data_IF_878093351780
#
_entry.id   IF_878093351780
#
_cell.length_a   1.000
_cell.length_b   1.000
_cell.length_c   1.000
_cell.angle_alpha   90.00
_cell.angle_beta   90.00
_cell.angle_gamma   90.00
#
_symmetry.space_group_name_H-M   'P 1'
#
loop_
_entity.id
_entity.type
_entity.pdbx_description
1 polymer ?
#
# COMPACT_ATOMS: atom_id res chain seq x y z
N UNK A 1 22.17 -2.45 2.35
CA UNK A 1 21.37 -1.85 2.01
C UNK A 1 20.22 -2.65 0.58
N UNK A 2 21.40 -3.33 -0.04
CA UNK A 2 20.64 -4.02 -0.98
C UNK A 2 19.42 -4.98 -0.69
N UNK A 3 19.71 -5.38 0.63
CA UNK A 3 19.02 -6.70 1.07
C UNK A 3 17.63 -5.47 1.28
N UNK A 4 17.61 -4.82 1.47
CA UNK A 4 16.59 -3.84 1.98
C UNK A 4 15.88 -3.52 0.74
N UNK A 5 16.23 -3.42 -0.34
CA UNK A 5 16.07 -2.73 -1.46
C UNK A 5 15.06 -4.09 -2.12
N UNK A 6 15.97 -5.50 -1.84
CA UNK A 6 14.98 -6.27 -2.36
C UNK A 6 14.14 -6.51 -1.58
N UNK A 7 13.66 -6.66 -0.22
CA UNK A 7 12.85 -6.44 0.37
C UNK A 7 11.48 -5.55 0.00
N UNK A 8 11.90 -4.45 0.32
CA UNK A 8 11.19 -3.11 -0.27
C UNK A 8 10.48 -3.38 -1.52
N UNK A 9 11.70 -3.21 -2.68
CA UNK A 9 10.89 -3.23 -3.90
C UNK A 9 10.54 -4.60 -4.51
N UNK A 10 10.21 -5.84 -3.90
CA UNK A 10 9.26 -6.66 -3.95
C UNK A 10 8.18 -6.75 -4.79
N UNK A 11 8.37 -7.06 -6.06
CA UNK A 11 6.42 -6.75 -7.03
C UNK A 11 6.28 -8.01 -7.86
N UNK A 12 5.40 -7.95 -7.68
CA UNK A 12 5.17 -9.72 -8.96
C UNK A 12 5.20 -9.26 -10.64
N UNK A 13 6.28 -10.18 -10.92
CA UNK A 13 7.00 -9.92 -12.42
C UNK A 13 5.96 -10.66 -13.45
N UNK A 14 4.67 -10.70 -13.02
CA UNK A 14 3.66 -12.08 -14.20
C UNK A 14 2.52 -11.08 -14.42
N UNK A 15 0.98 -11.84 -14.82
CA UNK A 15 0.20 -10.87 -15.74
C UNK A 15 -0.92 -10.29 -14.54
N UNK A 16 -0.53 -11.00 -13.04
CA UNK A 16 -1.31 -10.79 -11.75
C UNK A 16 -1.20 -9.49 -11.11
N UNK A 17 0.26 -9.10 -11.53
CA UNK A 17 0.98 -7.78 -11.47
C UNK A 17 -0.33 -6.60 -11.74
N UNK A 18 -1.25 -6.56 -12.70
CA UNK A 18 -2.34 -5.90 -13.38
C UNK A 18 -3.43 -5.73 -11.94
N UNK A 19 -3.58 -6.40 -11.38
CA UNK A 19 -4.22 -6.88 -10.18
C UNK A 19 -3.92 -6.24 -9.00
N UNK A 20 -2.57 -6.66 -8.71
CA UNK A 20 -2.00 -6.28 -7.14
C UNK A 20 -0.66 -6.17 -7.44
N UNK A 21 0.11 -5.17 -7.54
CA UNK A 21 1.64 -5.11 -8.27
C UNK A 21 2.84 -5.87 -6.95
N UNK A 22 1.89 -5.96 -6.02
CA UNK A 22 2.61 -6.08 -4.56
C UNK A 22 2.08 -7.53 -3.68
N UNK A 23 2.97 -8.17 -3.42
CA UNK A 23 1.72 -8.95 -1.60
C UNK A 23 1.46 -7.77 -0.81
N UNK A 24 1.46 -6.73 -0.88
CA UNK A 24 0.81 -6.04 0.14
C UNK A 24 -0.59 -5.63 -0.66
N UNK A 25 -0.56 -5.37 -1.86
CA UNK A 25 -1.69 -5.12 -2.77
C UNK A 25 -2.85 -6.11 -2.66
N UNK A 26 -2.23 -7.42 -2.63
CA UNK A 26 -2.53 -8.79 -2.92
C UNK A 26 -3.65 -8.43 -1.64
N UNK A 27 -2.81 -8.62 -0.66
CA UNK A 27 -3.46 -8.78 1.07
C UNK A 27 -4.60 -7.61 1.28
N UNK A 28 -4.06 -6.63 0.71
CA UNK A 28 -5.45 -5.48 0.41
C UNK A 28 -6.38 -5.59 -0.15
N UNK A 29 -6.39 -6.53 -1.18
CA UNK A 29 -7.61 -6.85 -2.16
C UNK A 29 -8.69 -8.13 -1.51
N UNK A 30 -7.97 -8.90 -0.76
CA UNK A 30 -8.01 -10.08 -0.13
C UNK A 30 -9.13 -9.34 1.13
N UNK A 31 -8.52 -8.33 1.78
CA UNK A 31 -9.38 -7.61 2.74
C UNK A 31 -10.66 -7.25 2.49
N UNK A 32 -10.91 -6.10 0.70
CA UNK A 32 -11.71 -5.95 0.82
C UNK A 32 -12.54 -6.51 0.39
N UNK A 33 -12.46 -7.76 -0.48
CA UNK A 33 -13.38 -9.14 -0.82
C UNK A 33 -13.71 -9.43 0.32
N UNK A 34 -13.23 -9.52 1.96
CA UNK A 34 -13.77 -10.15 2.63
C UNK A 34 -14.03 -9.09 3.63
N UNK A 35 -14.07 -8.33 3.49
CA UNK A 35 -14.70 -6.72 4.09
C UNK A 35 -16.27 -6.77 4.01
N UNK A 36 -16.70 -7.37 2.97
CA UNK A 36 -17.98 -7.52 3.00
C UNK A 36 -18.81 -8.66 4.00
N UNK A 37 -18.39 -9.43 4.32
CA UNK A 37 -18.79 -10.25 5.50
C UNK A 37 -19.35 -9.68 6.24
N UNK A 38 -18.09 -8.97 7.22
CA UNK A 38 -18.15 -8.78 8.56
C UNK A 38 -19.18 -7.20 8.25
N UNK A 39 -19.35 -6.94 6.91
CA UNK A 39 -19.90 -5.70 7.12
C UNK A 39 -21.94 -6.32 7.09
N UNK A 40 -22.24 -7.04 6.40
CA UNK A 40 -23.08 -7.84 6.03
C UNK A 40 -24.08 -8.39 7.63
N UNK A 41 -22.82 -9.44 8.04
CA UNK A 41 -22.69 -9.85 9.41
C UNK A 41 -23.15 -9.02 10.67
N UNK A 42 -22.53 -7.68 10.32
CA UNK A 42 -22.53 -6.89 11.58
C UNK A 42 -21.49 -7.35 12.80
N UNK A 43 -20.57 -8.62 12.40
CA UNK A 43 -19.82 -9.10 14.07
C UNK A 43 -18.13 -9.38 12.77
N UNK A 44 -16.87 -9.37 13.41
CA UNK A 44 -15.93 -9.81 12.89
C UNK A 44 -15.58 -11.13 13.48
N UNK A 45 -14.78 -12.38 12.44
CA UNK A 45 -14.25 -13.44 12.89
C UNK A 45 -13.18 -13.66 13.30
N UNK A 46 -12.87 -14.52 13.55
CA UNK A 46 -10.64 -14.82 14.01
C UNK A 46 -10.57 -14.45 12.98
N UNK A 47 -10.79 -15.24 11.70
CA UNK A 47 -10.19 -15.09 10.47
C UNK A 47 -9.80 -13.62 10.01
N UNK A 48 -10.77 -12.99 9.97
CA UNK A 48 -10.83 -11.35 9.53
C UNK A 48 -9.49 -10.73 10.27
N UNK A 49 -9.80 -11.21 11.42
CA UNK A 49 -8.53 -10.20 12.70
C UNK A 49 -7.38 -10.72 12.54
N UNK A 50 -7.04 -12.33 12.00
CA UNK A 50 -5.33 -13.02 11.78
C UNK A 50 -4.99 -12.05 10.02
N UNK A 51 -5.70 -12.10 9.22
CA UNK A 51 -6.17 -11.15 7.80
C UNK A 51 -5.53 -9.50 8.16
N UNK A 52 -5.95 -8.86 8.86
CA UNK A 52 -5.83 -7.50 8.82
C UNK A 52 -4.47 -7.71 9.85
N UNK A 53 -4.71 -8.57 10.62
CA UNK A 53 -2.86 -8.55 11.09
C UNK A 53 -1.92 -8.79 10.27
N UNK A 54 -1.75 -9.54 9.32
CA UNK A 54 -1.20 -10.24 7.91
C UNK A 54 -1.05 -8.54 7.37
N UNK A 55 -2.12 -7.99 7.12
CA UNK A 55 -1.96 -6.46 6.39
C UNK A 55 -1.31 -5.95 6.99
N UNK A 56 -1.07 -5.40 8.23
CA UNK A 56 -0.72 -4.62 8.74
C UNK A 56 1.19 -4.80 9.04
N UNK A 57 1.38 -6.24 8.83
CA UNK A 57 2.56 -6.50 8.72
C UNK A 57 3.29 -6.02 7.55
N UNK A 58 2.43 -6.60 6.14
CA UNK A 58 2.68 -6.05 5.02
C UNK A 58 2.73 -4.66 5.01
N UNK A 59 2.06 -4.15 5.09
CA UNK A 59 2.14 -2.91 5.45
C UNK A 59 3.26 -1.59 5.86
N UNK A 60 3.82 -2.32 7.56
CA UNK A 60 4.95 -2.52 8.08
C UNK A 60 6.46 -2.28 7.57
N UNK A 61 6.48 -3.47 7.42
CA UNK A 61 7.72 -4.51 6.46
C UNK A 61 8.23 -3.15 5.80
N UNK A 62 7.37 -3.16 4.73
CA UNK A 62 7.72 -2.40 3.15
C UNK A 62 8.21 -0.90 3.75
N UNK A 63 6.96 0.05 4.69
CA UNK A 63 7.19 1.41 5.19
C UNK A 63 8.58 1.67 6.34
N UNK A 64 8.79 0.51 6.97
CA UNK A 64 10.00 0.65 7.90
C UNK A 64 10.98 0.96 6.85
N UNK A 65 11.26 -0.05 6.32
CA UNK A 65 12.35 -0.68 5.25
C UNK A 65 12.35 0.29 4.47
N UNK A 66 11.31 1.53 3.61
CA UNK A 66 11.65 2.62 3.15
C UNK A 66 12.11 4.01 3.84
N UNK A 67 11.35 3.90 5.38
CA UNK A 67 11.76 5.27 6.34
C UNK A 67 13.60 4.72 6.38
N UNK A 68 14.12 3.62 6.72
CA UNK A 68 15.78 3.75 7.06
C UNK A 68 16.37 3.97 5.65
N UNK A 69 15.85 3.69 4.39
CA UNK A 69 16.39 4.00 2.87
C UNK A 69 16.27 5.19 3.02
N UNK A 70 14.73 5.75 3.36
CA UNK A 70 15.07 7.73 3.39
C UNK A 70 16.04 8.47 4.06
N UNK A 71 16.01 7.53 4.97
CA UNK A 71 17.16 8.14 6.02
C UNK A 71 18.50 7.99 5.53
N UNK A 72 18.99 7.23 4.73
CA UNK A 72 20.22 6.96 4.01
C UNK A 72 20.14 7.61 2.77
N UNK A 73 19.29 8.83 2.18
CA UNK A 73 19.15 9.38 0.99
C UNK A 73 18.22 8.97 -0.23
N UNK A 74 18.03 7.42 -0.10
CA UNK A 74 17.48 7.18 -1.43
C UNK A 74 16.09 7.43 -1.47
N UNK A 75 15.43 7.86 -2.92
CA UNK A 75 13.90 7.76 -3.59
C UNK A 75 13.40 6.37 -4.10
N UNK A 76 12.49 6.99 -3.95
CA UNK A 76 11.51 6.12 -5.11
C UNK A 76 12.49 5.76 -6.32
N UNK A 77 11.88 4.36 -6.87
CA UNK A 77 13.14 4.43 -8.25
C UNK A 77 12.65 5.36 -9.26
N UNK A 78 11.52 5.14 -9.31
CA UNK A 78 10.88 6.04 -10.28
C UNK A 78 11.26 7.36 -10.49
N UNK A 79 11.66 8.18 -9.37
CA UNK A 79 12.20 9.56 -9.06
C UNK A 79 13.56 9.65 -9.33
N UNK A 80 14.16 8.42 -9.50
CA UNK A 80 15.81 8.48 -9.58
C UNK A 80 16.21 8.31 -11.17
N UNK A 81 17.16 9.56 -11.29
CA UNK A 81 17.49 9.08 -12.75
C UNK A 81 18.92 8.13 -12.45
N UNK A 82 19.03 7.33 -12.97
CA UNK A 82 20.52 6.24 -12.86
C UNK A 82 20.75 6.88 -14.02
N UNK A 83 20.96 7.65 -14.74
CA UNK A 83 21.51 8.25 -16.28
C UNK A 83 20.74 8.63 -17.02
N UNK A 84 21.32 9.98 -17.92
CA UNK A 84 20.66 9.82 -19.29
C UNK A 84 18.88 10.16 -19.00
N UNK A 85 18.45 10.81 -17.97
CA UNK A 85 17.51 11.38 -17.48
C UNK A 85 16.41 10.16 -17.58
N UNK A 86 16.66 8.92 -17.22
CA UNK A 86 16.05 7.70 -17.33
C UNK A 86 15.98 6.49 -15.78
N UNK A 87 14.95 6.59 -15.09
CA UNK A 87 14.69 5.39 -13.99
C UNK A 87 15.30 4.41 -14.59
N UNK A 88 15.38 3.57 -13.73
CA UNK A 88 16.12 2.10 -13.47
C UNK A 88 15.21 1.28 -14.44
N UNK A 89 13.75 1.17 -14.95
CA UNK A 89 13.17 1.41 -15.43
C UNK A 89 12.64 1.53 -16.93
N UNK A 90 13.36 2.63 -17.12
CA UNK A 90 14.00 2.75 -18.99
C UNK A 90 12.61 3.70 -19.09
N UNK A 91 12.01 4.26 -17.61
CA UNK A 91 11.04 5.50 -18.13
C UNK A 91 12.04 6.66 -17.68
N UNK A 92 11.25 7.94 -18.19
CA UNK A 92 11.81 9.07 -17.98
C UNK A 92 11.91 9.11 -16.36
N UNK A 93 12.54 9.67 -15.99
CA UNK A 93 12.65 9.85 -14.33
C UNK A 93 11.83 10.64 -13.83
N UNK A 94 10.78 10.98 -12.81
CA UNK A 94 10.13 11.98 -12.18
C UNK A 94 10.13 12.20 -10.97
N UNK A 95 10.54 13.26 -10.50
CA UNK A 95 10.97 13.63 -9.36
C UNK A 95 9.46 13.72 -8.46
N UNK A 96 8.44 14.01 -8.82
CA UNK A 96 7.30 14.16 -8.11
C UNK A 96 6.59 12.50 -7.68
N UNK A 97 6.76 11.71 -8.11
CA UNK A 97 6.76 10.28 -7.77
C UNK A 97 7.30 10.17 -6.29
N UNK A 98 8.47 10.50 -5.61
CA UNK A 98 8.56 10.32 -4.19
C UNK A 98 7.52 10.66 -3.18
N UNK A 99 7.44 11.78 -3.45
CA UNK A 99 6.33 12.57 -2.65
C UNK A 99 4.93 11.95 -2.51
N UNK A 100 4.62 11.18 -4.05
CA UNK A 100 3.36 10.69 -4.08
C UNK A 100 3.22 9.48 -3.31
N UNK A 101 4.45 8.72 -3.48
CA UNK A 101 4.70 7.46 -2.56
C UNK A 101 4.39 7.69 -1.05
N UNK A 102 5.05 8.76 -0.78
CA UNK A 102 4.55 8.80 0.63
C UNK A 102 3.70 9.12 1.20
N UNK A 103 2.89 10.02 0.16
CA UNK A 103 1.64 10.41 0.53
C UNK A 103 0.40 9.03 0.64
N UNK A 104 0.55 8.06 -0.49
CA UNK A 104 -0.21 7.07 -0.81
C UNK A 104 0.36 6.07 0.57
N UNK A 105 1.69 5.80 1.05
CA UNK A 105 1.94 5.22 2.13
C UNK A 105 1.52 5.55 3.59
N UNK A 106 1.67 7.09 3.57
CA UNK A 106 0.71 7.53 4.67
C UNK A 106 -0.83 6.85 4.78
N UNK A 107 -1.23 7.36 3.39
CA UNK A 107 -2.56 6.95 3.66
C UNK A 107 -3.05 5.37 3.66
N UNK A 108 -2.40 4.99 3.04
CA UNK A 108 -2.54 3.26 4.02
C UNK A 108 -2.37 2.83 4.90
N UNK A 109 -1.53 3.11 5.82
CA UNK A 109 -1.01 3.66 7.30
C UNK A 109 -2.78 4.21 8.01
N UNK A 110 -3.18 5.02 8.04
CA UNK A 110 -4.26 6.14 8.14
C UNK A 110 -5.66 5.24 7.59
N UNK A 111 -5.60 4.47 6.69
CA UNK A 111 -6.83 3.58 6.59
C UNK A 111 -6.46 2.37 7.18
N UNK A 112 -5.34 1.19 7.59
CA UNK A 112 -5.58 0.52 8.47
C UNK A 112 -6.00 0.88 9.83
N UNK A 113 -5.61 1.87 10.05
CA UNK A 113 -6.08 3.11 11.58
C UNK A 113 -7.34 3.00 11.80
N UNK A 114 -8.42 3.52 10.80
CA UNK A 114 -9.39 3.50 10.57
C UNK A 114 -10.07 1.72 10.80
N UNK A 115 -9.69 0.97 9.88
CA UNK A 115 -9.96 -0.14 9.90
C UNK A 115 -9.91 -0.72 11.95
N UNK A 116 -9.05 -0.51 12.54
CA UNK A 116 -8.83 -0.80 13.94
C UNK A 116 -9.62 -0.24 14.45
N UNK A 117 -10.58 1.24 14.16
CA UNK A 117 -11.40 1.83 15.14
C UNK A 117 -12.37 1.39 14.69
N UNK A 118 -13.18 0.76 13.51
CA UNK A 118 -14.55 0.31 12.89
C UNK A 118 -14.53 -0.63 13.78
N UNK A 119 -13.53 -1.78 13.42
CA UNK A 119 -13.75 -3.28 13.73
C UNK A 119 -13.68 -3.43 15.44
N UNK A 120 -12.85 -2.37 16.63
CA UNK A 120 -13.13 -2.51 17.81
C UNK A 120 -14.29 -1.84 18.49
N UNK A 121 -14.87 -1.00 17.55
CA UNK A 121 -16.46 -0.54 18.09
C UNK A 121 -16.46 0.79 19.14
N UNK A 122 -15.14 1.17 19.38
CA UNK A 122 -15.27 1.97 20.53
C UNK A 122 -15.47 3.33 20.27
N UNK A 123 -15.66 3.70 19.06
CA UNK A 123 -15.79 5.26 18.67
C UNK A 123 -17.39 5.40 17.68
N UNK A 124 -18.03 4.43 17.30
CA UNK A 124 -19.38 4.38 16.58
C UNK A 124 -20.21 3.03 17.20
N UNK A 125 -21.45 3.20 17.06
CA UNK A 125 -21.85 1.81 16.75
C UNK A 125 -21.12 0.86 16.37
N UNK A 126 -20.84 -0.76 16.73
CA UNK A 126 -20.16 -1.70 16.02
C UNK A 126 -21.00 -1.98 14.94
N UNK A 127 -22.06 -2.46 14.91
CA UNK A 127 -22.70 -3.13 13.98
C UNK A 127 -23.19 -1.65 12.75
N UNK A 128 -22.87 -0.30 12.62
CA UNK A 128 -22.67 0.70 11.29
C UNK A 128 -21.51 0.86 11.34
N UNK A 129 -20.23 0.89 12.24
CA UNK A 129 -19.06 0.74 11.88
C UNK A 129 -18.78 -0.18 10.85
N UNK A 130 -18.98 -1.62 10.92
CA UNK A 130 -18.88 -2.53 10.31
C UNK A 130 -19.51 -1.89 8.71
N UNK A 131 -20.60 -1.43 8.77
CA UNK A 131 -20.89 -1.32 7.36
C UNK A 131 -19.71 0.12 5.78
N UNK A 132 -19.20 0.37 7.34
CA UNK A 132 -18.41 1.18 6.05
C UNK A 132 -16.54 0.79 5.80
N UNK A 133 -16.58 -0.81 6.49
CA UNK A 133 -15.06 -1.52 5.92
C UNK A 133 -15.11 -1.98 4.63
N UNK A 134 -16.10 -2.30 3.99
CA UNK A 134 -16.14 -2.26 2.04
C UNK A 134 -15.09 -1.18 1.77
N UNK A 135 -15.87 0.66 2.16
CA UNK A 135 -15.24 1.88 2.24
C UNK A 135 -13.86 2.10 2.21
N UNK A 136 -13.84 1.48 3.34
CA UNK A 136 -12.09 1.82 3.59
C UNK A 136 -10.93 0.58 3.16
N UNK A 137 -11.57 -0.15 3.00
CA UNK A 137 -10.45 -1.63 2.41
C UNK A 137 -10.61 -0.89 0.52
N UNK A 138 -11.18 -0.51 0.16
CA UNK A 138 -11.67 -0.13 -1.11
C UNK A 138 -10.15 0.67 -1.26
N UNK A 139 -10.70 2.02 -0.10
CA UNK A 139 -9.38 2.89 -0.66
C UNK A 139 -8.43 2.79 0.00
N UNK A 140 -7.94 1.60 0.76
CA UNK A 140 -7.06 1.26 1.24
C UNK A 140 -5.94 0.55 0.11
N UNK A 141 -6.91 -0.54 -0.29
CA UNK A 141 -6.54 -1.13 -1.88
C UNK A 141 -5.98 -0.16 -3.03
N UNK A 142 -6.53 1.05 -3.19
CA UNK A 142 -6.46 1.63 -4.57
C UNK A 142 -4.71 2.19 -3.64
N UNK A 143 -4.66 2.40 -2.98
CA UNK A 143 -3.65 3.49 -2.16
C UNK A 143 -2.23 2.17 -1.97
N UNK A 144 -2.92 1.31 -1.46
CA UNK A 144 -2.12 0.05 -1.57
C UNK A 144 -1.30 -0.46 -3.48
N UNK A 145 -2.11 -0.22 -4.04
CA UNK A 145 -2.16 -0.43 -5.84
C UNK A 145 -1.06 0.42 -6.20
N UNK A 146 -1.19 1.73 -6.02
CA UNK A 146 -0.81 3.35 -6.34
C UNK A 146 0.58 2.98 -5.79
N UNK A 147 1.12 2.61 -4.38
CA UNK A 147 2.59 2.84 -3.77
C UNK A 147 3.27 1.83 -4.85
N UNK A 148 2.86 0.84 -5.14
CA UNK A 148 3.37 0.02 -6.31
C UNK A 148 3.58 0.48 -8.00
N UNK A 149 2.68 1.10 -8.15
CA UNK A 149 2.33 2.16 -9.50
C UNK A 149 3.31 3.28 -9.57
N UNK A 150 3.43 3.72 -8.46
CA UNK A 150 4.29 4.96 -8.57
C UNK A 150 5.79 4.20 -8.44
N UNK A 151 6.25 3.77 -8.12
CA UNK A 151 7.58 3.36 -7.80
C UNK A 151 8.02 2.35 -9.31
N UNK A 152 6.93 2.56 -10.38
CA UNK A 152 7.86 1.99 -11.86
C UNK A 152 7.48 2.22 -12.94
N UNK A 153 6.39 3.67 -12.86
CA UNK A 153 5.99 4.11 -13.70
C UNK A 153 5.88 6.06 -13.70
N UNK A 154 5.93 6.38 -14.44
CA UNK A 154 6.39 8.29 -14.25
C UNK A 154 5.28 8.83 -14.07
N UNK A 155 5.16 10.02 -13.62
CA UNK A 155 3.82 10.31 -13.34
C UNK A 155 3.31 11.76 -14.27
N UNK A 156 2.74 13.30 -13.53
CA UNK A 156 2.44 14.02 -14.56
C UNK A 156 3.67 14.78 -14.80
N UNK A 157 4.91 14.89 -14.49
CA UNK A 157 5.86 15.92 -14.47
C UNK A 157 7.02 15.00 -15.31
N UNK A 158 7.42 13.67 -16.04
CA UNK A 158 8.54 13.13 -16.66
C UNK A 158 9.53 13.73 -16.90
N UNK A 159 10.61 13.61 -16.68
CA UNK A 159 11.67 14.30 -17.19
C UNK A 159 12.15 15.88 -16.79
N UNK A 160 11.24 16.62 -15.61
CA UNK A 160 11.78 17.61 -15.26
C UNK A 160 13.12 17.35 -13.84
#
# INVERSE_FOLDING_TARGET
>A
MEFLRLIHGYQFNNAFALLFPTPYALATLVLLIWSVAPALKGRVGPGFMVWLRLTWVLTLLPGVTGVIMALGGAKVPSATDVGGGLSKYNYPADPSRDWEHWMYAAFCLLSLYVLEVLVRGRLIEHRLGLRFLPVVTLFLYGCAYMVGRVAVFPGSTPGT
#
